data_IF_147823805950
#
_entry.id   IF_147823805950
#
_cell.length_a   1.000
_cell.length_b   1.000
_cell.length_c   1.000
_cell.angle_alpha   90.00
_cell.angle_beta   90.00
_cell.angle_gamma   90.00
#
_symmetry.space_group_name_H-M   'P 1'
#
loop_
_entity.id
_entity.type
_entity.pdbx_description
1 polymer ?
#
# COMPACT_ATOMS: atom_id res chain seq x y z
N UNK A 1 -2.81 -19.28 2.88
CA UNK A 1 -2.94 -19.01 1.67
C UNK A 1 -1.49 -18.70 1.79
N UNK A 2 -0.64 -17.92 0.81
CA UNK A 2 0.63 -17.37 0.50
C UNK A 2 -0.04 -15.69 0.63
N UNK A 3 1.45 -14.80 0.91
CA UNK A 3 1.37 -13.86 1.06
C UNK A 3 1.24 -13.09 -0.21
N UNK A 4 0.61 -12.00 -0.67
CA UNK A 4 0.44 -11.48 -1.60
C UNK A 4 0.64 -9.82 -1.83
N UNK A 5 1.21 -9.24 -2.73
CA UNK A 5 1.30 -7.89 -2.79
C UNK A 5 -0.20 -6.86 -2.63
N UNK A 6 -1.55 -7.46 -2.71
CA UNK A 6 -2.66 -6.99 -2.83
C UNK A 6 -2.83 -6.80 -1.04
N UNK A 7 -2.50 -8.11 -0.13
CA UNK A 7 -2.92 -7.72 1.48
C UNK A 7 -1.96 -6.74 1.65
N UNK A 8 -0.81 -6.60 1.52
CA UNK A 8 0.37 -5.44 2.28
C UNK A 8 -0.88 -4.05 1.42
N UNK A 9 -1.45 -3.69 0.40
CA UNK A 9 -1.89 -2.61 -0.05
C UNK A 9 -3.13 -2.22 0.65
N UNK A 10 -4.40 -3.17 0.92
CA UNK A 10 -5.22 -3.30 1.51
C UNK A 10 -5.44 -2.93 3.26
N UNK A 11 -3.91 -3.38 3.66
CA UNK A 11 -3.90 -2.59 5.17
C UNK A 11 -3.23 -1.44 5.10
N UNK A 12 -2.05 -0.92 4.29
CA UNK A 12 -1.76 0.44 3.87
C UNK A 12 -2.74 1.44 3.43
N UNK A 13 -4.10 0.97 3.23
CA UNK A 13 -5.37 1.26 2.62
C UNK A 13 -6.09 1.48 3.89
N UNK A 14 -6.13 0.72 4.85
CA UNK A 14 -7.02 0.95 5.56
C UNK A 14 -6.13 1.70 7.09
N UNK A 15 -4.91 2.04 7.13
CA UNK A 15 -4.05 1.97 8.35
C UNK A 15 -3.51 3.83 7.89
N UNK A 16 -3.64 3.92 6.62
CA UNK A 16 -2.59 4.95 6.65
C UNK A 16 -1.18 5.03 6.46
N UNK A 17 -0.29 6.04 7.00
CA UNK A 17 0.90 5.57 6.99
C UNK A 17 1.26 4.84 8.16
N UNK A 18 2.19 3.71 8.19
CA UNK A 18 2.79 3.39 9.40
C UNK A 18 4.03 2.71 9.25
N UNK A 19 4.57 2.06 10.01
CA UNK A 19 5.99 1.71 9.97
C UNK A 19 6.27 0.55 9.46
N UNK A 20 7.52 0.02 9.07
CA UNK A 20 7.34 -1.78 7.97
C UNK A 20 7.22 -2.76 9.70
N UNK A 21 7.45 -2.43 10.63
CA UNK A 21 6.95 -3.60 11.64
C UNK A 21 5.45 -3.24 11.89
N UNK A 22 4.65 -2.54 12.05
CA UNK A 22 3.65 -1.80 12.35
C UNK A 22 2.76 -2.72 10.99
N UNK A 23 3.55 -2.71 10.16
CA UNK A 23 2.50 -3.09 8.86
C UNK A 23 2.92 -4.51 8.59
N UNK A 24 3.67 -5.52 9.35
CA UNK A 24 4.41 -6.76 8.73
C UNK A 24 3.24 -7.43 9.90
N UNK A 25 3.50 -7.19 11.30
CA UNK A 25 2.35 -6.78 12.52
C UNK A 25 0.98 -7.51 12.04
N UNK A 26 0.26 -6.46 11.23
CA UNK A 26 -0.82 -6.72 10.81
C UNK A 26 -0.97 -7.60 9.49
N UNK A 27 -0.10 -7.01 8.52
CA UNK A 27 0.14 -8.42 7.44
C UNK A 27 -0.61 -9.77 7.97
N UNK A 28 0.55 -10.15 9.07
CA UNK A 28 0.99 -11.50 9.41
C UNK A 28 -0.73 -11.83 10.16
N UNK A 29 -1.06 -11.02 11.02
CA UNK A 29 -2.41 -11.42 11.60
C UNK A 29 -3.49 -11.49 10.36
N UNK A 30 -3.57 -10.60 9.57
CA UNK A 30 -4.56 -11.10 8.07
C UNK A 30 -4.32 -12.60 7.27
N UNK A 31 -2.97 -12.58 7.36
CA UNK A 31 -2.27 -13.80 6.53
C UNK A 31 -2.77 -14.96 7.34
N UNK A 32 -2.67 -14.80 8.78
CA UNK A 32 -2.80 -16.11 9.43
C UNK A 32 -4.66 -16.20 9.86
N UNK A 33 -5.20 -15.42 9.84
CA UNK A 33 -6.93 -15.79 9.71
C UNK A 33 -7.39 -16.34 8.67
N UNK A 34 -6.60 -16.40 7.69
CA UNK A 34 -7.15 -17.51 6.74
C UNK A 34 -6.04 -18.71 6.54
N UNK A 35 -5.46 -19.23 7.28
CA UNK A 35 -4.60 -20.48 7.48
C UNK A 35 -3.42 -20.34 6.80
N UNK A 36 -2.78 -18.78 6.44
CA UNK A 36 -1.60 -18.70 5.75
C UNK A 36 -0.32 -18.60 6.53
N UNK A 37 0.64 -18.69 6.13
CA UNK A 37 1.74 -18.20 7.13
C UNK A 37 2.66 -16.88 6.23
N UNK A 38 3.54 -16.47 6.87
CA UNK A 38 4.25 -15.39 6.43
C UNK A 38 5.83 -15.36 6.74
N UNK A 39 6.63 -15.49 6.26
CA UNK A 39 8.05 -15.03 6.74
C UNK A 39 8.13 -13.21 6.44
N UNK A 40 8.91 -12.99 7.53
CA UNK A 40 9.56 -11.90 7.22
C UNK A 40 10.23 -11.10 5.74
N UNK A 41 11.20 -12.58 5.45
CA UNK A 41 12.27 -12.28 4.20
C UNK A 41 11.23 -12.26 3.03
N UNK A 42 9.67 -12.80 3.18
CA UNK A 42 8.77 -13.06 1.70
C UNK A 42 8.00 -11.56 1.92
N UNK A 43 7.65 -10.84 2.95
CA UNK A 43 7.04 -9.52 3.18
C UNK A 43 7.99 -8.43 2.99
N UNK A 44 9.32 -8.64 3.36
CA UNK A 44 10.43 -7.57 3.19
C UNK A 44 10.75 -7.49 1.07
N UNK A 45 10.68 -8.88 1.19
CA UNK A 45 10.50 -8.76 -0.72
C UNK A 45 9.43 -7.79 -1.80
N UNK A 46 8.53 -8.26 -0.98
CA UNK A 46 7.49 -7.94 -1.80
C UNK A 46 6.99 -6.00 -1.17
N UNK A 47 7.45 -5.73 -0.20
CA UNK A 47 7.54 -4.31 0.30
C UNK A 47 8.60 -3.81 -0.48
N UNK A 48 9.49 -4.10 -0.64
CA UNK A 48 10.59 -3.45 -2.11
C UNK A 48 9.92 -3.57 -3.62
N UNK A 49 9.33 -4.47 -3.57
CA UNK A 49 9.06 -4.87 -5.07
C UNK A 49 7.43 -4.02 -5.35
N UNK A 50 6.81 -3.74 -4.04
CA UNK A 50 5.63 -2.62 -4.12
C UNK A 50 5.80 -0.84 -4.67
N UNK A 51 7.54 -0.76 -3.77
CA UNK A 51 8.13 0.65 -3.87
C UNK A 51 8.85 0.69 -4.93
N UNK A 52 9.56 -0.27 -5.89
CA UNK A 52 10.16 -0.29 -6.98
C UNK A 52 9.21 0.50 -8.28
N UNK A 53 7.96 -0.24 -8.12
CA UNK A 53 6.67 -0.17 -8.91
C UNK A 53 5.79 0.81 -8.40
N UNK A 54 5.90 1.41 -7.20
CA UNK A 54 6.06 2.99 -7.24
C UNK A 54 4.40 3.07 -6.90
N UNK A 55 4.22 1.97 -5.79
CA UNK A 55 2.60 1.56 -5.10
C UNK A 55 2.67 2.33 -3.65
N UNK A 56 4.29 2.14 -3.23
CA UNK A 56 4.28 2.71 -1.57
C UNK A 56 5.56 3.45 -2.16
N UNK A 57 5.57 4.29 -1.03
CA UNK A 57 7.18 5.09 -0.74
C UNK A 57 7.11 4.52 0.41
N UNK A 58 8.79 4.32 0.84
CA UNK A 58 9.55 4.47 2.52
C UNK A 58 9.91 5.81 2.54
N UNK A 59 9.44 6.56 3.68
CA UNK A 59 10.16 7.82 3.82
C UNK A 59 10.58 7.55 5.14
N UNK A 60 11.59 8.32 5.56
CA UNK A 60 12.44 9.18 6.83
C UNK A 60 12.57 8.15 7.82
N UNK A 61 11.89 8.05 8.90
CA UNK A 61 12.02 7.38 9.89
C UNK A 61 10.71 5.34 9.70
N UNK A 62 11.11 5.31 8.81
CA UNK A 62 10.68 4.40 8.01
C UNK A 62 9.53 4.15 8.16
N UNK A 63 8.87 5.18 7.56
CA UNK A 63 7.01 5.09 7.26
C UNK A 63 6.73 4.64 6.01
N UNK A 64 5.82 3.90 6.40
CA UNK A 64 5.45 3.37 4.99
C UNK A 64 3.87 4.18 4.17
N UNK A 65 4.11 4.60 3.26
CA UNK A 65 2.46 5.54 2.66
C UNK A 65 2.74 5.01 1.70
N UNK A 66 1.29 4.94 1.50
CA UNK A 66 1.08 4.36 0.00
C UNK A 66 0.27 5.52 -0.79
N UNK A 67 1.04 5.50 -1.98
CA UNK A 67 1.38 6.77 -2.85
C UNK A 67 -0.41 6.89 -3.65
N UNK A 68 -1.18 6.10 -3.17
CA UNK A 68 -2.47 6.28 -3.91
C UNK A 68 -2.45 6.35 -5.54
N UNK A 69 -3.18 6.14 -6.82
CA UNK A 69 -3.36 6.21 -7.69
C UNK A 69 -3.60 7.57 -7.97
N UNK A 70 -3.38 8.82 -7.62
CA UNK A 70 -3.25 9.97 -8.11
C UNK A 70 -3.57 10.89 -9.48
N UNK A 71 -3.22 9.35 -10.54
CA UNK A 71 -3.77 9.37 -11.69
C UNK A 71 -5.55 9.83 -11.62
N UNK A 72 -6.32 9.04 -10.64
CA UNK A 72 -7.96 9.25 -11.14
C UNK A 72 -8.36 10.92 -10.46
N UNK A 73 -7.64 11.00 -9.29
CA UNK A 73 -7.58 12.59 -8.30
C UNK A 73 -7.38 13.71 -9.34
N UNK A 74 -6.41 13.67 -10.10
CA UNK A 74 -5.52 14.82 -11.32
C UNK A 74 -6.66 14.65 -12.25
N UNK A 75 -7.26 13.57 -12.74
CA UNK A 75 -7.80 13.64 -14.28
C UNK A 75 -9.46 13.84 -14.12
N UNK A 76 -10.04 13.91 -12.42
CA UNK A 76 -11.21 14.25 -12.15
C UNK A 76 -11.04 15.69 -11.96
N UNK A 77 -10.36 16.58 -11.00
CA UNK A 77 -10.31 17.85 -11.16
C UNK A 77 -9.77 18.63 -12.35
N UNK A 78 -8.63 17.85 -13.61
CA UNK A 78 -8.77 18.79 -14.90
C UNK A 78 -10.64 18.36 -15.80
N UNK A 79 -11.07 17.59 -15.63
CA UNK A 79 -12.62 17.24 -16.23
C UNK A 79 -13.79 18.15 -15.79
N UNK A 80 -13.86 18.45 -14.36
CA UNK A 80 -14.89 19.48 -13.99
C UNK A 80 -14.61 20.87 -13.66
N UNK A 81 -13.10 21.13 -14.70
CA UNK A 81 -13.08 22.87 -14.50
C UNK A 81 -13.00 23.11 -15.92
N UNK A 82 -13.33 22.01 -16.95
CA UNK A 82 -13.44 22.69 -18.64
C UNK A 82 -15.17 22.39 -18.43
N UNK A 83 -15.94 22.24 -17.81
CA UNK A 83 -17.69 22.00 -18.12
C UNK A 83 -18.00 23.06 -17.84
N UNK A 84 -17.80 23.97 -16.35
CA UNK A 84 -18.11 25.41 -16.04
C UNK A 84 -17.53 26.66 -16.43
N UNK A 85 -16.78 26.45 -17.58
CA UNK A 85 -16.17 27.65 -18.65
C UNK A 85 -16.84 27.23 -19.92
N UNK A 86 -18.16 27.06 -20.07
CA UNK A 86 -18.86 27.06 -21.27
C UNK A 86 -19.95 27.15 -20.89
#
# INVERSE_FOLDING_TARGET
MALTPHIILAELLRKGATTERELYESVKKTVESVGGEVSRSEFTKLLMTLELRGYVRVEGARRIVQLASRRLEQQTERATHTERSV
#
